data_IF_883849894928
#
_entry.id   IF_883849894928
#
_cell.length_a   1.000
_cell.length_b   1.000
_cell.length_c   1.000
_cell.angle_alpha   90.00
_cell.angle_beta   90.00
_cell.angle_gamma   90.00
#
_symmetry.space_group_name_H-M   'P 1'
#
loop_
_entity.id
_entity.type
_entity.pdbx_description
1 polymer ?
#
# COMPACT_ATOMS: atom_id res chain seq x y z
N UNK A 1 46.67 -37.08 -0.24
CA UNK A 1 45.20 -37.04 -0.01
C UNK A 1 44.69 -35.53 0.08
N UNK A 2 43.70 -35.16 -0.69
CA UNK A 2 43.62 -33.67 -1.10
C UNK A 2 42.24 -33.65 -0.68
N UNK A 3 42.16 -32.31 -0.02
CA UNK A 3 40.38 -31.78 -0.70
C UNK A 3 40.84 -30.76 0.17
N UNK A 4 41.72 -29.44 0.18
CA UNK A 4 40.91 -28.20 0.81
C UNK A 4 39.61 -27.82 -0.33
N UNK A 5 38.64 -27.63 0.49
CA UNK A 5 36.98 -26.90 0.22
C UNK A 5 37.52 -25.68 -0.15
N UNK A 6 37.87 -25.23 -1.07
CA UNK A 6 37.44 -23.65 -1.10
C UNK A 6 36.25 -23.09 -0.94
N UNK A 7 36.25 -22.61 0.06
CA UNK A 7 35.29 -21.36 0.36
C UNK A 7 35.50 -20.36 -0.49
N UNK A 8 34.35 -20.31 -1.95
CA UNK A 8 34.69 -19.49 -2.98
C UNK A 8 34.16 -18.06 -2.02
N UNK A 9 34.81 -17.11 -1.88
CA UNK A 9 34.21 -15.82 -1.27
C UNK A 9 32.91 -15.55 -2.51
N UNK A 10 31.79 -14.94 -1.30
CA UNK A 10 30.61 -14.38 -2.22
C UNK A 10 31.19 -13.45 -2.98
N UNK A 11 31.26 -13.48 -4.29
CA UNK A 11 30.96 -12.54 -4.96
C UNK A 11 29.79 -11.81 -5.14
N UNK A 12 30.09 -10.44 -4.77
CA UNK A 12 29.45 -9.53 -5.29
C UNK A 12 28.85 -9.44 -6.59
N UNK A 13 28.08 -9.90 -7.10
CA UNK A 13 27.38 -9.67 -7.97
C UNK A 13 26.66 -8.37 -8.04
N UNK A 14 26.99 -7.34 -8.78
CA UNK A 14 26.63 -6.23 -9.02
C UNK A 14 24.94 -6.40 -9.22
N UNK A 15 24.11 -6.18 -8.25
CA UNK A 15 22.59 -6.77 -8.55
C UNK A 15 22.46 -5.71 -9.84
N UNK A 16 22.56 -6.25 -11.05
CA UNK A 16 22.21 -5.86 -12.18
C UNK A 16 20.82 -4.79 -12.18
N UNK A 17 20.75 -3.38 -12.34
CA UNK A 17 19.84 -2.68 -11.73
C UNK A 17 18.84 -3.28 -12.55
N UNK A 18 17.55 -3.94 -12.41
CA UNK A 18 16.51 -4.47 -13.09
C UNK A 18 15.47 -3.11 -12.81
N UNK A 19 15.73 -2.15 -12.56
CA UNK A 19 14.90 -0.58 -12.25
C UNK A 19 15.32 0.26 -12.71
N UNK A 20 15.21 1.58 -13.46
CA UNK A 20 15.26 2.71 -13.85
C UNK A 20 14.12 3.22 -13.17
N UNK A 21 14.62 4.78 -12.89
CA UNK A 21 13.50 6.06 -12.63
C UNK A 21 13.10 6.35 -13.77
N UNK A 22 12.00 6.77 -14.03
CA UNK A 22 11.44 7.57 -14.96
C UNK A 22 10.53 9.01 -14.87
N UNK A 23 10.63 9.56 -16.09
CA UNK A 23 10.42 10.86 -15.98
C UNK A 23 8.50 10.83 -15.91
N UNK A 24 7.47 11.68 -15.93
CA UNK A 24 6.28 11.97 -16.10
C UNK A 24 6.13 11.77 -17.24
N UNK A 25 6.81 12.14 -18.38
CA UNK A 25 6.33 11.96 -19.52
C UNK A 25 6.55 10.61 -20.29
N UNK A 26 7.55 10.25 -19.78
CA UNK A 26 8.04 8.32 -19.94
C UNK A 26 6.98 7.61 -19.73
N UNK A 27 6.34 8.09 -18.39
CA UNK A 27 4.78 7.15 -17.99
C UNK A 27 3.72 7.28 -18.55
N UNK A 28 3.63 8.98 -19.15
CA UNK A 28 2.81 9.02 -20.11
C UNK A 28 2.64 8.15 -21.39
N UNK A 29 4.32 7.72 -21.71
CA UNK A 29 4.32 7.14 -23.14
C UNK A 29 3.87 5.95 -22.86
N UNK A 30 3.93 5.06 -21.86
CA UNK A 30 3.91 4.11 -21.25
C UNK A 30 2.34 4.06 -21.18
N UNK A 31 1.30 4.59 -20.15
CA UNK A 31 -0.06 4.77 -19.98
C UNK A 31 -0.93 4.81 -22.06
N UNK A 32 -0.12 5.63 -22.62
CA UNK A 32 -0.47 5.53 -24.35
C UNK A 32 0.12 4.21 -24.82
N UNK A 33 0.59 3.32 -24.68
CA UNK A 33 1.51 1.96 -25.23
C UNK A 33 0.31 1.02 -25.10
N UNK A 34 0.04 0.69 -23.22
CA UNK A 34 -0.76 -0.47 -22.94
C UNK A 34 -2.51 0.00 -23.13
N UNK A 35 -2.70 -0.85 -23.45
CA UNK A 35 -4.70 -1.55 -23.50
C UNK A 35 -5.26 -1.37 -22.54
N UNK A 36 -4.63 -1.87 -21.50
CA UNK A 36 -4.94 -2.06 -20.11
C UNK A 36 -3.78 -1.97 -19.25
N UNK A 37 -4.41 -0.88 -17.83
CA UNK A 37 -3.51 -0.68 -17.05
C UNK A 37 -4.36 -1.15 -15.72
N UNK A 38 -3.43 -1.88 -14.69
CA UNK A 38 -3.94 -2.27 -13.44
C UNK A 38 -2.89 -1.56 -12.26
N UNK A 39 -3.90 -0.63 -11.68
CA UNK A 39 -3.62 -0.19 -10.80
C UNK A 39 -3.56 -0.89 -9.52
N UNK A 40 -2.51 -1.60 -8.71
CA UNK A 40 -2.21 -1.95 -7.38
C UNK A 40 -1.55 -1.84 -6.37
N UNK A 41 -1.91 -1.64 -4.72
CA UNK A 41 -1.71 -1.08 -4.01
C UNK A 41 -1.58 -1.84 -2.73
N UNK A 42 -1.26 -1.78 -1.50
CA UNK A 42 -1.26 -1.95 0.02
C UNK A 42 -2.27 -1.48 0.13
N UNK A 43 -2.93 -1.79 1.72
CA UNK A 43 -3.54 -1.19 2.13
C UNK A 43 -3.09 0.20 2.58
N UNK A 44 -2.87 0.83 2.45
CA UNK A 44 -2.97 2.24 3.36
C UNK A 44 -1.88 3.22 2.52
N UNK A 45 -2.20 2.86 1.25
CA UNK A 45 -1.15 3.09 0.19
C UNK A 45 -2.29 4.09 -1.12
N UNK A 46 -3.18 4.83 -0.33
CA UNK A 46 -4.26 5.65 -1.52
C UNK A 46 -5.09 5.04 -2.20
N UNK A 47 -5.37 3.38 -1.80
CA UNK A 47 -6.06 2.59 -2.76
C UNK A 47 -7.62 2.97 -2.16
N UNK A 48 -8.29 3.32 -1.67
CA UNK A 48 -9.46 3.90 -1.99
C UNK A 48 -9.94 4.99 -3.08
N UNK A 49 -8.63 5.71 -2.84
CA UNK A 49 -8.65 6.96 -3.75
C UNK A 49 -8.47 6.54 -5.47
N UNK A 50 -7.61 5.28 -5.61
CA UNK A 50 -7.89 4.58 -6.69
C UNK A 50 -9.27 3.80 -7.26
N UNK A 51 -9.43 3.37 -6.57
CA UNK A 51 -10.54 2.69 -6.73
C UNK A 51 -11.60 3.55 -6.83
N UNK A 52 -12.13 4.43 -6.06
CA UNK A 52 -13.21 5.32 -6.78
C UNK A 52 -13.21 6.00 -7.98
N UNK A 53 -11.71 6.19 -8.39
CA UNK A 53 -11.19 6.99 -9.63
C UNK A 53 -11.16 6.04 -10.30
N UNK A 54 -10.72 4.94 -10.45
CA UNK A 54 -11.29 4.14 -11.88
C UNK A 54 -12.53 3.62 -11.85
N UNK A 55 -13.01 3.53 -10.76
CA UNK A 55 -15.07 3.25 -10.49
C UNK A 55 -15.67 4.40 -11.69
N UNK A 56 -14.94 5.59 -11.35
CA UNK A 56 -15.20 7.02 -11.77
C UNK A 56 -15.11 6.97 -13.86
N UNK A 57 -13.86 6.52 -13.92
CA UNK A 57 -13.67 6.54 -15.37
C UNK A 57 -14.60 5.47 -15.75
N UNK A 58 -15.00 4.16 -15.46
CA UNK A 58 -15.56 3.40 -15.61
C UNK A 58 -16.94 2.84 -14.94
N UNK A 59 -18.04 3.70 -15.03
CA UNK A 59 -19.44 3.61 -14.52
C UNK A 59 -20.10 2.28 -14.15
N UNK A 60 -19.69 1.76 -15.34
CA UNK A 60 -20.83 0.67 -15.63
C UNK A 60 -19.97 -1.11 -14.87
N UNK A 61 -19.22 -0.68 -14.59
CA UNK A 61 -18.43 -1.88 -14.28
C UNK A 61 -18.03 -2.18 -12.34
N UNK A 62 -19.12 -1.79 -11.88
CA UNK A 62 -19.12 -1.51 -10.35
C UNK A 62 -19.31 -2.73 -10.04
N UNK A 63 -18.89 -4.26 -10.65
CA UNK A 63 -19.28 -5.67 -10.26
C UNK A 63 -18.25 -6.13 -10.25
N UNK A 64 -17.17 -5.43 -10.35
CA UNK A 64 -16.02 -6.04 -10.03
C UNK A 64 -15.09 -5.58 -8.37
N UNK A 65 -15.09 -6.15 -7.31
CA UNK A 65 -14.80 -5.94 -6.32
C UNK A 65 -13.65 -5.24 -6.10
N UNK A 66 -13.67 -4.32 -5.31
CA UNK A 66 -12.45 -3.58 -4.60
C UNK A 66 -10.81 -4.11 -4.40
N UNK A 67 -11.32 -5.64 -4.34
CA UNK A 67 -10.43 -6.26 -3.78
C UNK A 67 -9.93 -7.80 -4.79
N UNK A 68 -10.19 -7.80 -6.30
CA UNK A 68 -10.73 -8.84 -7.65
C UNK A 68 -9.34 -9.53 -7.32
N UNK A 69 -7.85 -8.85 -7.32
CA UNK A 69 -6.70 -9.30 -6.96
C UNK A 69 -6.92 -10.96 -6.34
N UNK A 70 -7.60 -10.79 -5.27
CA UNK A 70 -7.28 -11.64 -4.24
C UNK A 70 -8.54 -13.10 -4.30
N UNK A 71 -9.54 -12.66 -5.51
CA UNK A 71 -10.28 -13.57 -5.75
C UNK A 71 -10.53 -14.28 -6.63
N UNK A 72 -9.58 -15.25 -7.10
CA UNK A 72 -9.95 -16.07 -8.67
C UNK A 72 -11.64 -16.20 -9.54
N UNK A 73 -12.21 -16.19 -8.49
CA UNK A 73 -13.86 -16.15 -9.39
C UNK A 73 -14.47 -15.07 -9.68
N UNK A 74 -13.96 -13.67 -8.74
CA UNK A 74 -14.45 -12.75 -9.06
C UNK A 74 -13.90 -12.38 -10.68
N UNK A 75 -12.34 -12.65 -11.14
CA UNK A 75 -11.73 -12.64 -12.28
C UNK A 75 -12.58 -13.42 -13.57
N UNK A 76 -12.77 -14.37 -12.95
CA UNK A 76 -13.74 -15.28 -13.81
C UNK A 76 -15.04 -14.35 -13.84
N UNK A 77 -16.01 -13.74 -13.40
CA UNK A 77 -16.96 -13.40 -13.81
C UNK A 77 -16.63 -12.04 -14.66
N UNK A 78 -15.80 -11.50 -13.95
CA UNK A 78 -15.70 -9.83 -14.53
C UNK A 78 -15.25 -10.48 -16.43
N UNK A 79 -14.73 -11.24 -16.81
CA UNK A 79 -14.48 -11.54 -17.80
C UNK A 79 -16.36 -12.48 -18.86
N UNK A 80 -16.69 -12.51 -18.05
CA UNK A 80 -18.20 -13.44 -18.40
C UNK A 80 -19.57 -12.32 -18.69
N UNK A 81 -19.11 -10.80 -18.12
CA UNK A 81 -20.07 -9.86 -17.70
C UNK A 81 -20.23 -9.02 -19.05
N UNK A 82 -19.03 -8.71 -19.76
CA UNK A 82 -19.00 -8.19 -20.43
C UNK A 82 -18.34 -7.96 -21.64
N UNK A 83 -18.83 -8.02 -22.82
CA UNK A 83 -17.83 -8.19 -24.15
C UNK A 83 -17.06 -7.00 -23.96
N UNK A 84 -17.14 -6.01 -23.44
CA UNK A 84 -16.00 -4.87 -23.24
C UNK A 84 -15.22 -5.02 -21.98
N UNK A 85 -13.91 -5.29 -21.82
CA UNK A 85 -13.09 -5.06 -20.88
C UNK A 85 -12.94 -4.04 -20.12
N UNK A 86 -13.01 -3.44 -18.96
CA UNK A 86 -12.50 -2.27 -18.10
C UNK A 86 -11.06 -2.14 -19.10
N UNK A 87 -10.47 -0.68 -19.69
CA UNK A 87 -9.18 -0.22 -19.73
C UNK A 87 -8.31 -0.02 -18.21
N UNK A 88 -9.21 0.09 -17.26
CA UNK A 88 -8.85 0.79 -15.96
C UNK A 88 -9.00 -0.05 -14.87
N UNK A 89 -8.54 -1.08 -14.38
CA UNK A 89 -8.44 -1.02 -12.90
C UNK A 89 -7.98 -0.77 -11.26
N UNK A 90 -8.57 -0.68 -10.19
CA UNK A 90 -7.57 -0.57 -9.10
C UNK A 90 -7.84 -1.42 -8.39
N UNK A 91 -6.76 -2.18 -7.04
CA UNK A 91 -7.51 -3.13 -6.29
C UNK A 91 -6.17 -3.18 -5.41
N UNK A 92 -6.67 -3.44 -3.93
CA UNK A 92 -5.95 -3.90 -2.60
C UNK A 92 -5.07 -5.56 -3.04
N UNK A 93 -4.23 -5.34 -2.67
CA UNK A 93 -3.46 -6.66 -2.84
C UNK A 93 -3.14 -6.98 -1.08
N UNK A 94 -3.31 -7.81 -0.58
CA UNK A 94 -3.12 -7.75 0.55
C UNK A 94 -2.01 -9.08 1.20
N UNK A 95 -1.72 -9.57 0.05
CA UNK A 95 -0.67 -10.57 0.37
C UNK A 95 0.65 -11.07 -1.07
N UNK A 96 1.76 -11.14 -0.99
CA UNK A 96 2.19 -11.61 -1.59
C UNK A 96 2.14 -12.74 -2.83
N UNK A 97 1.05 -13.52 -2.60
CA UNK A 97 0.80 -14.78 -3.54
C UNK A 97 0.01 -14.17 -4.03
N UNK A 98 -0.69 -13.04 -4.19
CA UNK A 98 -1.70 -12.40 -4.96
C UNK A 98 -1.11 -11.59 -6.13
N UNK A 99 -0.12 -10.54 -5.49
CA UNK A 99 0.56 -10.23 -6.35
C UNK A 99 1.19 -10.65 -7.26
N UNK A 100 1.82 -11.99 -6.88
CA UNK A 100 2.55 -13.01 -7.78
C UNK A 100 1.78 -13.47 -9.05
N UNK A 101 0.33 -13.60 -8.43
CA UNK A 101 -0.33 -14.22 -9.09
C UNK A 101 -0.88 -13.36 -10.63
N UNK A 102 -1.38 -12.63 -10.15
CA UNK A 102 -1.34 -11.22 -11.26
C UNK A 102 -0.33 -11.01 -12.27
N UNK A 103 1.14 -10.60 -11.58
CA UNK A 103 2.32 -10.64 -12.28
C UNK A 103 2.55 -11.78 -13.62
N UNK A 104 2.04 -12.68 -13.12
CA UNK A 104 2.09 -13.97 -13.69
C UNK A 104 0.87 -14.21 -14.96
N UNK A 105 -0.40 -13.26 -14.66
CA UNK A 105 -1.66 -13.29 -15.18
C UNK A 105 -1.36 -12.67 -16.18
N UNK A 106 -0.88 -11.05 -16.08
CA UNK A 106 -0.97 -9.66 -16.88
C UNK A 106 -0.12 -10.29 -18.33
N UNK A 107 -1.03 -9.51 -19.46
CA UNK A 107 -0.27 -10.05 -20.58
C UNK A 107 0.93 -8.65 -20.88
N UNK A 108 1.69 -9.35 -22.04
CA UNK A 108 2.20 -7.90 -23.04
C UNK A 108 1.72 -6.41 -23.06
N UNK A 109 0.39 -6.70 -22.94
CA UNK A 109 -0.73 -5.55 -23.05
C UNK A 109 -1.11 -4.46 -22.13
N UNK A 110 -0.77 -5.01 -21.00
CA UNK A 110 -1.00 -4.58 -19.51
C UNK A 110 0.01 -3.96 -18.69
N UNK A 111 -0.04 -2.65 -18.52
CA UNK A 111 0.88 -2.17 -17.25
C UNK A 111 0.03 -2.22 -16.42
N UNK A 112 1.20 -3.00 -15.29
CA UNK A 112 0.79 -3.05 -13.68
C UNK A 112 1.77 -1.76 -13.11
N UNK A 113 0.63 -1.03 -12.42
CA UNK A 113 1.31 0.30 -11.77
C UNK A 113 1.19 -0.34 -10.12
N UNK A 114 2.10 -0.30 -9.31
CA UNK A 114 2.28 -0.95 -8.33
C UNK A 114 2.61 0.55 -7.07
N UNK A 115 1.67 0.98 -6.38
CA UNK A 115 1.55 2.12 -5.44
C UNK A 115 2.20 1.67 -4.51
N UNK A 116 3.56 2.28 -4.09
CA UNK A 116 4.07 1.86 -2.87
C UNK A 116 3.94 3.01 -1.63
N UNK A 117 4.23 2.58 -0.81
CA UNK A 117 4.05 3.16 0.48
C UNK A 117 4.70 2.66 1.84
N UNK A 118 5.97 2.68 2.51
CA UNK A 118 7.06 2.34 3.40
C UNK A 118 6.12 1.49 4.35
N UNK A 119 6.10 0.11 4.57
CA UNK A 119 5.69 -0.72 5.82
C UNK A 119 5.32 0.17 7.09
N UNK A 120 6.42 0.90 7.27
CA UNK A 120 6.71 1.23 8.88
C UNK A 120 5.35 2.75 8.69
N UNK A 121 5.36 3.35 7.17
CA UNK A 121 4.60 4.42 7.50
C UNK A 121 2.98 3.48 7.18
N UNK A 122 2.75 2.63 6.24
CA UNK A 122 1.28 1.68 6.70
C UNK A 122 0.92 1.27 7.64
N UNK A 123 1.80 0.95 9.15
CA UNK A 123 1.86 0.55 10.23
C UNK A 123 1.21 1.72 10.64
N UNK A 124 1.76 2.74 10.95
CA UNK A 124 1.49 3.64 11.46
C UNK A 124 -0.35 4.51 11.15
N UNK A 125 -0.38 4.76 10.20
CA UNK A 125 -1.45 4.68 9.37
C UNK A 125 -2.93 4.05 9.55
N UNK A 126 -2.33 2.56 9.52
CA UNK A 126 -3.42 1.68 10.21
C UNK A 126 -3.67 1.65 11.50
N UNK A 127 -2.74 2.06 12.71
CA UNK A 127 -2.82 2.24 13.72
C UNK A 127 -3.78 3.63 13.97
N UNK A 128 -3.64 4.45 13.66
CA UNK A 128 -4.25 5.96 13.11
C UNK A 128 -5.62 5.41 13.24
N UNK A 129 -6.00 5.04 11.93
CA UNK A 129 -7.13 4.45 11.28
C UNK A 129 -8.09 3.68 12.18
N UNK A 130 -7.13 2.46 12.88
CA UNK A 130 -7.94 1.62 14.09
C UNK A 130 -8.43 2.56 15.35
N UNK A 131 -7.49 3.58 15.79
CA UNK A 131 -7.73 4.12 16.57
C UNK A 131 -9.06 4.95 16.74
N UNK A 132 -8.90 5.70 15.42
CA UNK A 132 -10.45 6.75 15.35
C UNK A 132 -11.67 5.90 15.37
N UNK A 133 -12.09 4.44 14.49
CA UNK A 133 -12.93 3.69 14.57
C UNK A 133 -13.22 3.70 16.26
N UNK A 134 -12.35 3.55 17.17
CA UNK A 134 -12.67 3.87 18.43
C UNK A 134 -13.30 5.11 18.86
N UNK A 135 -12.75 5.85 18.55
CA UNK A 135 -12.86 7.03 18.72
C UNK A 135 -14.44 7.83 18.70
N UNK A 136 -14.61 7.68 17.20
CA UNK A 136 -15.87 7.51 16.78
C UNK A 136 -16.84 7.05 17.28
N UNK A 137 -16.77 5.81 18.03
CA UNK A 137 -17.59 4.83 18.50
C UNK A 137 -17.92 3.72 17.22
N UNK A 138 -17.63 3.77 16.59
CA UNK A 138 -17.31 2.83 15.65
C UNK A 138 -17.36 1.20 16.15
N UNK A 139 -16.89 1.19 16.94
CA UNK A 139 -15.86 0.49 17.86
C UNK A 139 -16.06 0.73 19.26
N UNK A 140 -16.57 -0.52 19.86
CA UNK A 140 -16.89 -0.68 21.34
C UNK A 140 -15.60 -0.25 22.19
N UNK A 141 -15.52 0.37 23.32
CA UNK A 141 -14.24 0.70 24.09
C UNK A 141 -15.27 0.09 25.53
N UNK A 142 -15.87 -0.76 25.56
CA UNK A 142 -16.03 -1.18 27.33
C UNK A 142 -15.06 -1.98 27.94
N UNK A 143 -13.93 -2.59 26.96
CA UNK A 143 -13.03 -3.22 27.71
C UNK A 143 -11.41 -2.65 27.84
N UNK A 144 -11.72 -1.64 27.77
CA UNK A 144 -10.62 0.31 28.04
C UNK A 144 -10.36 0.20 29.14
N UNK A 145 -9.58 0.47 29.91
CA UNK A 145 -9.17 0.94 31.11
C UNK A 145 -9.50 2.08 31.52
N UNK A 146 -9.06 3.01 30.07
CA UNK A 146 -9.08 4.56 30.57
C UNK A 146 -9.65 4.58 28.68
N UNK A 147 -10.58 5.44 28.31
CA UNK A 147 -11.06 5.89 27.56
C UNK A 147 -11.80 7.49 27.98
N UNK A 148 -11.59 8.32 27.14
CA UNK A 148 -12.13 9.78 27.43
C UNK A 148 -12.70 10.43 26.17
N UNK A 149 -13.86 10.63 25.86
CA UNK A 149 -14.38 11.20 24.34
C UNK A 149 -15.19 11.90 24.06
N UNK A 150 -14.72 13.49 23.50
CA UNK A 150 -15.74 14.72 23.47
C UNK A 150 -16.12 14.82 21.80
N UNK A 151 -16.63 15.76 21.47
CA UNK A 151 -16.49 15.65 20.27
C UNK A 151 -15.44 16.43 19.50
N UNK A 152 -14.55 16.67 20.23
CA UNK A 152 -13.53 17.27 19.81
C UNK A 152 -12.26 16.64 19.40
N UNK A 153 -11.91 15.80 21.05
CA UNK A 153 -10.65 15.20 21.28
C UNK A 153 -11.38 13.75 21.99
N UNK A 154 -10.08 12.61 21.36
CA UNK A 154 -10.11 11.39 22.34
C UNK A 154 -9.08 11.00 22.75
N UNK A 155 -9.36 10.62 23.84
CA UNK A 155 -7.93 10.46 24.84
C UNK A 155 -8.39 8.81 25.15
N UNK A 156 -6.90 8.07 25.29
CA UNK A 156 -7.14 6.70 25.10
C UNK A 156 -5.67 6.24 25.90
N UNK A 157 -6.05 5.14 27.22
CA UNK A 157 -4.80 5.33 27.61
C UNK A 157 -3.43 4.29 26.58
N UNK A 158 -1.93 4.17 27.08
CA UNK A 158 -1.09 3.82 26.35
C UNK A 158 -0.98 2.55 26.30
N UNK A 159 -1.69 1.51 27.27
CA UNK A 159 -1.76 0.14 27.61
C UNK A 159 -2.48 -0.32 26.41
N UNK A 160 -3.87 0.61 26.84
CA UNK A 160 -5.18 0.14 25.65
C UNK A 160 -4.99 0.03 24.79
N UNK A 161 -4.15 1.21 24.26
CA UNK A 161 -3.87 1.27 22.46
C UNK A 161 -3.00 0.25 22.23
N UNK A 162 -1.49 -0.25 23.41
CA UNK A 162 -0.75 -1.45 22.63
C UNK A 162 -1.61 -2.75 22.68
N UNK A 163 -2.60 -3.14 23.61
CA UNK A 163 -2.71 -4.53 24.00
C UNK A 163 -4.10 -4.58 23.04
N UNK A 164 -5.09 -3.75 23.10
CA UNK A 164 -6.44 -3.53 22.75
C UNK A 164 -6.83 -3.38 21.01
N UNK A 165 -5.84 -2.63 20.70
CA UNK A 165 -5.58 -1.90 19.00
C UNK A 165 -4.60 -2.59 18.49
N UNK A 166 -3.30 -2.45 19.13
CA UNK A 166 -2.30 -2.67 18.00
C UNK A 166 -1.82 -3.83 18.07
N UNK A 167 -1.58 -4.75 19.61
CA UNK A 167 -1.35 -6.19 19.58
C UNK A 167 -2.89 -7.00 19.43
N UNK A 168 -3.73 -6.73 19.61
CA UNK A 168 -4.69 -7.36 19.10
C UNK A 168 -5.25 -8.53 17.79
N UNK A 169 -4.39 -7.81 17.01
CA UNK A 169 -4.91 -7.54 15.38
C UNK A 169 -5.66 -7.66 14.82
N UNK A 170 -6.85 -6.77 15.20
CA UNK A 170 -8.05 -6.51 14.77
C UNK A 170 -8.03 -5.43 13.93
N UNK A 171 -9.01 -5.00 12.86
CA UNK A 171 -9.25 -3.98 12.02
C UNK A 171 -7.95 -4.00 11.24
N UNK A 172 -7.63 -3.14 11.19
CA UNK A 172 -6.81 -2.79 9.37
C UNK A 172 -5.21 -3.21 9.82
N UNK A 173 -4.77 -2.64 11.43
CA UNK A 173 -3.67 -3.40 11.71
C UNK A 173 -3.22 -3.88 11.41
N UNK A 174 -3.37 -5.83 11.42
CA UNK A 174 -3.29 -6.96 10.58
C UNK A 174 -3.02 -6.56 9.33
N UNK A 175 -3.60 -5.78 8.49
CA UNK A 175 -3.59 -5.55 7.25
C UNK A 175 -2.42 -4.81 6.48
N UNK A 176 -2.54 -3.38 7.60
CA UNK A 176 -1.10 -2.98 7.36
C UNK A 176 0.11 -3.26 7.23
N UNK A 177 0.30 -3.83 7.97
CA UNK A 177 1.78 -5.50 8.49
C UNK A 177 1.98 -6.46 7.46
N UNK A 178 0.79 -6.41 6.05
CA UNK A 178 0.55 -7.07 4.89
C UNK A 178 2.60 -7.22 4.22
N UNK A 179 3.04 -8.19 4.18
CA UNK A 179 4.22 -8.52 3.45
C UNK A 179 4.13 -8.55 1.78
N UNK A 180 4.02 -7.57 1.29
CA UNK A 180 3.81 -7.54 -0.72
C UNK A 180 5.12 -8.31 -1.08
N UNK A 181 5.67 -7.17 -0.94
CA UNK A 181 7.35 -7.21 -1.28
C UNK A 181 8.13 -8.28 -0.79
N UNK A 182 8.31 -9.48 -1.45
CA UNK A 182 8.86 -10.31 -0.90
C UNK A 182 9.90 -11.04 -1.39
N UNK A 183 10.55 -11.80 -1.26
CA UNK A 183 12.22 -12.77 -2.57
C UNK A 183 11.32 -13.04 -3.44
N UNK A 184 10.52 -13.69 -3.35
CA UNK A 184 9.17 -14.71 -4.30
C UNK A 184 8.57 -13.54 -5.31
N UNK A 185 8.01 -12.07 -4.64
CA UNK A 185 7.72 -11.52 -5.62
C UNK A 185 8.59 -10.63 -6.53
N UNK A 186 9.55 -10.50 -5.73
CA UNK A 186 10.80 -10.09 -7.07
C UNK A 186 11.53 -11.08 -8.17
N UNK A 187 11.33 -12.26 -7.49
CA UNK A 187 11.25 -13.54 -8.63
C UNK A 187 10.70 -13.15 -9.42
N UNK A 188 9.31 -13.23 -9.00
CA UNK A 188 8.18 -13.15 -10.17
C UNK A 188 8.54 -11.65 -11.10
N UNK A 189 8.84 -10.75 -10.81
CA UNK A 189 8.60 -9.95 -11.89
C UNK A 189 10.50 -10.29 -13.04
N UNK A 190 11.59 -10.78 -12.25
CA UNK A 190 12.69 -10.95 -13.10
C UNK A 190 12.11 -12.03 -13.96
N UNK A 191 11.16 -13.19 -13.52
CA UNK A 191 11.18 -14.06 -14.51
C UNK A 191 9.54 -13.74 -15.50
N UNK A 192 8.97 -12.74 -15.01
CA UNK A 192 7.93 -12.18 -15.98
C UNK A 192 7.90 -11.44 -16.68
N UNK A 193 8.86 -10.19 -16.40
CA UNK A 193 9.36 -9.17 -17.29
C UNK A 193 7.99 -8.13 -17.56
N UNK A 194 7.17 -8.36 -16.45
CA UNK A 194 6.11 -7.69 -16.40
C UNK A 194 6.10 -6.01 -16.67
N UNK A 195 5.73 -5.24 -17.39
CA UNK A 195 5.24 -3.99 -17.35
C UNK A 195 4.97 -3.47 -16.26
N UNK A 196 5.82 -3.41 -15.22
CA UNK A 196 6.03 -3.05 -14.14
C UNK A 196 6.39 -1.46 -13.27
N UNK A 197 5.58 -0.72 -12.92
CA UNK A 197 5.97 0.73 -12.53
C UNK A 197 5.85 0.71 -10.90
N UNK A 198 6.60 0.99 -10.47
CA UNK A 198 6.57 1.36 -8.92
C UNK A 198 5.95 2.76 -8.80
N UNK A 199 5.74 3.64 -7.94
CA UNK A 199 5.59 4.84 -7.66
C UNK A 199 4.99 5.32 -6.17
N UNK A 200 5.94 5.79 -5.98
CA UNK A 200 5.40 6.93 -4.47
C UNK A 200 3.95 7.01 -4.25
N UNK A 201 2.88 6.66 -3.53
CA UNK A 201 1.77 6.88 -3.00
C UNK A 201 1.43 8.46 -2.91
N UNK A 202 2.38 9.76 -3.01
CA UNK A 202 2.29 10.67 -2.86
C UNK A 202 1.89 11.49 -4.27
N UNK A 203 2.15 10.74 -5.28
CA UNK A 203 2.25 10.83 -6.87
C UNK A 203 1.38 10.39 -7.28
N UNK A 204 0.03 9.96 -6.65
CA UNK A 204 -1.28 9.16 -6.73
C UNK A 204 -1.76 10.59 -7.75
N UNK A 205 -2.16 11.88 -7.07
CA UNK A 205 -2.67 12.87 -8.36
C UNK A 205 -2.15 12.88 -9.41
N UNK A 206 -0.75 12.29 -9.85
CA UNK A 206 -0.43 12.95 -10.66
C UNK A 206 -0.41 12.02 -11.69
N UNK A 207 -0.47 10.61 -11.25
CA UNK A 207 -1.12 8.94 -12.09
C UNK A 207 -2.24 9.41 -12.42
N UNK A 208 -3.39 10.28 -11.45
CA UNK A 208 -4.89 10.07 -11.71
C UNK A 208 -4.99 11.51 -13.46
N UNK A 209 -4.15 12.30 -13.17
CA UNK A 209 -4.41 13.36 -13.96
C UNK A 209 -3.94 12.63 -15.44
N UNK A 210 -2.78 12.15 -15.72
CA UNK A 210 -2.33 11.34 -16.91
C UNK A 210 -3.37 9.91 -17.22
N UNK A 211 -4.00 9.65 -16.51
CA UNK A 211 -5.21 8.67 -17.04
C UNK A 211 -6.82 9.17 -17.10
N UNK A 212 -6.88 10.10 -16.15
CA UNK A 212 -7.83 11.18 -17.30
C UNK A 212 -8.00 11.28 -18.26
N UNK A 213 -7.02 12.21 -18.61
CA UNK A 213 -6.11 12.85 -20.07
C UNK A 213 -6.43 11.51 -21.20
N UNK A 214 -6.21 10.54 -20.86
CA UNK A 214 -6.16 9.08 -21.79
C UNK A 214 -7.68 8.30 -21.93
N UNK A 215 -8.24 8.36 -20.40
CA UNK A 215 -9.35 6.86 -20.51
C UNK A 215 -10.31 7.89 -19.86
N UNK A 216 -10.58 8.93 -19.48
CA UNK A 216 -11.57 9.45 -18.92
C UNK A 216 -11.34 10.72 -18.59
N UNK A 217 -11.30 11.83 -19.80
CA UNK A 217 -11.57 13.18 -20.00
C UNK A 217 -12.57 14.00 -19.01
N UNK A 218 -13.63 13.24 -18.80
CA UNK A 218 -14.37 13.69 -17.73
C UNK A 218 -14.39 13.83 -16.39
N UNK A 219 -13.20 13.43 -15.64
CA UNK A 219 -13.14 13.71 -14.85
C UNK A 219 -11.78 15.04 -14.45
N UNK A 220 -11.80 15.04 -15.90
CA UNK A 220 -10.46 16.21 -15.58
C UNK A 220 -11.11 17.80 -15.12
N UNK A 221 -12.66 17.67 -15.49
CA UNK A 221 -13.37 19.03 -14.61
C UNK A 221 -13.96 18.67 -13.21
N UNK A 222 -13.66 17.85 -12.81
CA UNK A 222 -14.06 17.01 -11.02
C UNK A 222 -12.90 16.90 -10.76
N UNK A 223 -12.41 17.79 -10.24
CA UNK A 223 -10.71 18.09 -9.31
C UNK A 223 -10.73 16.76 -8.19
N UNK A 224 -10.27 16.27 -8.72
CA UNK A 224 -10.00 14.33 -8.40
C UNK A 224 -9.15 14.70 -6.43
N UNK A 225 -9.79 15.33 -5.80
CA UNK A 225 -9.05 15.58 -4.45
C UNK A 225 -9.83 14.28 -3.95
N UNK A 226 -9.61 13.41 -4.35
CA UNK A 226 -10.17 12.02 -3.44
C UNK A 226 -9.10 11.70 -2.02
N UNK A 227 -9.32 12.84 -1.59
CA UNK A 227 -8.85 12.59 -0.07
C UNK A 227 -10.05 11.80 0.56
N UNK A 228 -10.92 11.16 0.66
CA UNK A 228 -11.76 10.60 1.24
C UNK A 228 -11.63 10.48 3.00
N UNK A 229 -10.55 11.45 3.13
CA UNK A 229 -10.25 11.48 4.53
C UNK A 229 -10.58 12.87 5.09
N UNK A 230 -11.16 13.34 4.57
CA UNK A 230 -11.65 15.47 4.66
C UNK A 230 -12.48 15.77 5.41
N UNK A 231 -13.27 14.82 6.17
CA UNK A 231 -14.04 14.59 7.81
C UNK A 231 -13.36 14.99 8.87
N UNK A 232 -13.91 15.98 9.41
CA UNK A 232 -13.06 16.49 11.12
C UNK A 232 -12.76 15.26 11.46
N UNK A 233 -11.12 15.38 11.58
CA UNK A 233 -10.60 14.14 12.42
C UNK A 233 -10.44 14.49 13.84
N UNK A 234 -11.29 13.78 14.75
CA UNK A 234 -11.17 13.79 15.94
C UNK A 234 -9.42 14.40 16.49
N UNK A 235 -8.98 14.93 17.27
CA UNK A 235 -7.94 14.71 17.96
C UNK A 235 -8.18 13.87 18.29
N UNK A 236 -6.75 12.48 18.64
CA UNK A 236 -6.44 11.66 19.20
C UNK A 236 -5.24 12.03 20.28
N UNK A 237 -5.26 12.12 21.42
CA UNK A 237 -4.21 11.79 22.52
C UNK A 237 -3.87 10.83 23.25
N UNK A 238 -2.77 10.09 23.72
CA UNK A 238 -2.31 8.96 24.57
C UNK A 238 -2.06 9.36 26.13
N UNK A 239 -2.69 8.62 26.85
CA UNK A 239 -2.57 8.93 28.36
C UNK A 239 -1.52 8.17 28.25
N UNK A 240 -0.28 8.36 28.95
CA UNK A 240 1.20 7.89 29.17
C UNK A 240 1.08 6.90 30.48
N UNK A 241 0.27 7.17 31.15
CA UNK A 241 -0.39 6.75 33.23
C UNK A 241 -1.56 6.80 33.20
N UNK A 242 -1.79 5.88 33.98
CA UNK A 242 -3.07 5.70 34.12
C UNK A 242 -3.59 6.84 35.37
N UNK A 243 -4.84 7.61 34.83
CA UNK A 243 -5.39 8.90 35.51
C UNK A 243 -4.03 10.10 35.65
N UNK A 244 -3.06 9.79 34.95
CA UNK A 244 -2.38 11.04 35.05
C UNK A 244 -3.27 12.03 33.67
N UNK A 245 -2.89 13.51 34.05
CA UNK A 245 -2.93 14.46 33.19
C UNK A 245 -1.95 14.98 31.96
N UNK A 246 -1.27 13.71 32.02
CA UNK A 246 0.45 14.23 31.02
C UNK A 246 -0.70 12.94 29.86
N UNK A 247 -0.51 13.16 28.64
CA UNK A 247 -0.85 13.29 27.56
C UNK A 247 -0.38 13.71 26.59
N UNK A 248 -0.04 12.87 25.67
CA UNK A 248 0.95 13.28 24.23
C UNK A 248 -0.03 12.82 22.87
N UNK A 249 -0.60 13.47 21.52
CA UNK A 249 -0.92 13.70 20.62
C UNK A 249 -0.18 12.05 20.11
N UNK A 250 -1.54 11.43 19.60
CA UNK A 250 -1.13 10.03 19.10
C UNK A 250 -0.09 9.70 17.76
N UNK A 251 0.03 11.23 17.13
CA UNK A 251 1.23 11.23 15.66
C UNK A 251 2.44 11.29 16.46
N UNK A 252 2.69 12.17 17.82
CA UNK A 252 4.00 12.63 18.54
C UNK A 252 4.46 11.53 19.22
N UNK A 253 3.20 10.52 19.73
CA UNK A 253 3.79 9.04 20.33
C UNK A 253 3.74 7.69 19.17
N UNK A 254 3.15 8.26 18.08
CA UNK A 254 3.82 6.85 16.91
C UNK A 254 5.32 7.61 16.47
N UNK A 255 5.51 8.58 16.50
CA UNK A 255 6.62 9.32 15.79
C UNK A 255 7.92 8.61 16.66
N UNK A 256 7.38 9.02 18.24
CA UNK A 256 8.53 8.01 18.84
C UNK A 256 8.57 6.86 19.42
N UNK A 257 7.80 6.10 19.23
CA UNK A 257 7.93 4.92 19.14
C UNK A 257 7.66 3.75 18.15
N UNK A 258 7.97 4.64 16.84
CA UNK A 258 7.96 4.15 15.11
C UNK A 258 8.98 2.39 15.61
N UNK A 259 9.81 2.93 16.01
CA UNK A 259 11.39 1.74 15.49
C UNK A 259 11.04 0.73 16.90
N UNK A 260 10.20 0.95 17.81
CA UNK A 260 10.29 -0.17 18.38
C UNK A 260 8.96 -0.77 18.30
N UNK A 261 7.94 -0.21 17.70
CA UNK A 261 6.92 -0.71 16.91
C UNK A 261 7.00 -2.05 15.48
N UNK A 262 8.08 -1.14 14.71
CA UNK A 262 8.87 -2.04 13.87
C UNK A 262 9.08 -3.45 14.51
N UNK A 263 9.95 -3.29 15.07
CA UNK A 263 10.61 -4.56 16.25
C UNK A 263 9.78 -5.45 17.25
N UNK A 264 8.99 -5.01 17.85
CA UNK A 264 7.67 -5.68 18.52
C UNK A 264 6.91 -6.41 17.87
N UNK A 265 6.57 -5.87 16.74
CA UNK A 265 5.67 -6.24 15.72
C UNK A 265 5.84 -7.61 14.97
N UNK A 266 7.45 -7.36 14.89
CA UNK A 266 8.21 -8.49 14.08
C UNK A 266 7.84 -8.14 12.69
N UNK A 267 7.87 -6.92 12.32
CA UNK A 267 7.57 -6.48 10.82
C UNK A 267 9.04 -6.59 9.72
N UNK A 268 9.93 -7.00 10.86
CA UNK A 268 11.12 -7.44 10.03
C UNK A 268 11.76 -8.89 10.05
N UNK A 269 10.99 -9.55 10.83
CA UNK A 269 11.43 -10.89 11.19
C UNK A 269 12.03 -11.72 10.39
N UNK A 270 11.09 -12.23 9.61
CA UNK A 270 11.09 -13.45 8.33
C UNK A 270 11.55 -12.96 7.12
N UNK A 271 12.18 -12.00 7.05
CA UNK A 271 12.02 -11.08 5.46
C UNK A 271 13.41 -11.34 5.04
N UNK A 272 14.15 -12.38 4.35
CA UNK A 272 15.33 -12.40 3.73
C UNK A 272 15.77 -11.90 2.60
N UNK A 273 14.89 -11.17 1.92
CA UNK A 273 15.23 -9.88 1.27
C UNK A 273 14.94 -8.43 1.56
N UNK A 274 15.20 -8.29 2.66
CA UNK A 274 14.99 -6.81 2.97
C UNK A 274 15.89 -6.26 2.51
N UNK A 275 17.50 -6.76 2.25
CA UNK A 275 17.92 -5.80 1.67
C UNK A 275 17.58 -5.27 -0.16
N UNK A 276 16.87 -6.30 -0.50
CA UNK A 276 16.32 -6.02 -1.79
C UNK A 276 15.10 -5.05 -1.74
N UNK A 277 14.03 -5.21 -0.54
CA UNK A 277 13.23 -4.57 -0.83
C UNK A 277 13.56 -3.11 -0.46
N UNK A 278 14.27 -2.56 0.49
CA UNK A 278 15.20 -1.21 1.11
C UNK A 278 15.74 -0.91 -0.17
N UNK A 279 16.56 -1.37 -0.77
CA UNK A 279 17.41 -1.21 -1.74
C UNK A 279 16.29 -0.33 -3.27
N UNK A 280 15.35 -1.29 -3.42
CA UNK A 280 14.13 -0.76 -3.80
C UNK A 280 13.64 0.34 -3.37
N UNK A 281 13.10 0.28 -2.04
CA UNK A 281 12.47 1.56 -1.57
C UNK A 281 12.96 2.59 -1.47
N UNK A 282 14.37 2.53 -1.39
CA UNK A 282 15.37 3.45 -1.38
C UNK A 282 15.72 4.29 -3.21
N UNK A 283 15.79 3.51 -4.11
CA UNK A 283 15.89 3.56 -5.21
C UNK A 283 14.83 4.31 -5.75
N UNK A 284 13.64 4.21 -5.86
CA UNK A 284 12.02 4.71 -5.35
C UNK A 284 12.02 6.17 -5.13
N UNK A 285 12.26 6.02 -3.91
CA UNK A 285 12.24 7.40 -2.93
C UNK A 285 13.67 8.56 -3.27
N UNK A 286 14.72 7.50 -3.75
CA UNK A 286 15.67 8.99 -5.06
C UNK A 286 15.13 9.40 -6.03
N UNK A 287 14.11 8.67 -7.08
CA UNK A 287 13.49 9.14 -8.45
C UNK A 287 12.96 10.60 -8.11
N UNK A 288 13.33 11.59 -8.69
CA UNK A 288 12.97 12.89 -8.37
C UNK A 288 11.58 12.92 -9.12
N UNK A 289 11.27 12.10 -9.84
CA UNK A 289 9.45 11.93 -10.48
C UNK A 289 8.82 11.55 -9.23
N UNK A 290 9.19 10.22 -8.44
CA UNK A 290 8.65 9.11 -7.84
C UNK A 290 8.23 8.04 -8.79
N UNK A 291 8.59 8.14 -9.83
CA UNK A 291 8.08 6.90 -10.25
C UNK A 291 9.68 6.04 -10.86
N UNK A 292 9.79 4.41 -10.82
CA UNK A 292 10.60 3.55 -10.99
C UNK A 292 9.70 2.57 -11.99
N UNK A 293 10.30 2.18 -13.34
CA UNK A 293 10.01 1.23 -13.76
C UNK A 293 10.87 -0.42 -13.38
N UNK A 294 9.73 -1.27 -13.39
CA UNK A 294 11.30 -2.46 -13.20
C UNK A 294 11.24 -3.35 -15.14
N UNK A 295 12.42 -3.56 -15.30
CA UNK A 295 12.60 -4.24 -16.84
C UNK A 295 13.04 -6.12 -16.36
#
# INVERSE_FOLDING_TARGET
>A
MTCLKNYGAPTTKRLERNASCISVPKLQDMIDQFSQIVIVMPDKAAGSSSIVFANHCYPGHKLIPDNFVNHEEVLKRALTMSFQIPRLFASHVVKAEHFINLIKGVTSDTLVVYIHREETDRLLSAIKHATMKYCTGERTTSRFEFFESTNESCTIAEIDLVDKIISSGRDEVPVGMGKILTCETYQSFEENRSNLVFMDYKEANTLYTLLAEKHCPQMLEQSVHVNAASDKKKKIFVALSHGTTEKVSLEDWLNEKKYFLEWSLGLKKDVTCQGKTRIMENDLLQCPSGFLHWH
#
